data_IF_587599307078
#
_entry.id   IF_587599307078
#
_cell.length_a   1.000
_cell.length_b   1.000
_cell.length_c   1.000
_cell.angle_alpha   90.00
_cell.angle_beta   90.00
_cell.angle_gamma   90.00
#
_symmetry.space_group_name_H-M   'P 1'
#
loop_
_entity.id
_entity.type
_entity.pdbx_description
1 polymer ?
#
# COMPACT_ATOMS: atom_id res chain seq x y z
N UNK A 1 -19.13 -10.28 -8.64
CA UNK A 1 -17.80 -11.31 -9.44
C UNK A 1 -17.65 -11.08 -7.87
N UNK A 2 -16.39 -12.51 -7.82
CA UNK A 2 -15.46 -12.44 -6.54
C UNK A 2 -14.36 -11.41 -6.55
N UNK A 3 -13.37 -10.98 -5.96
CA UNK A 3 -12.45 -10.18 -6.41
C UNK A 3 -11.58 -10.62 -4.99
N UNK A 4 -10.18 -10.75 -5.48
CA UNK A 4 -9.14 -10.05 -4.08
C UNK A 4 -8.14 -8.85 -5.13
N UNK A 5 -7.40 -8.59 -4.35
CA UNK A 5 -6.81 -7.34 -5.07
C UNK A 5 -5.20 -7.53 -3.93
N UNK A 6 -4.48 -7.72 -5.08
CA UNK A 6 -2.90 -7.34 -4.58
C UNK A 6 -2.59 -6.00 -5.14
N UNK A 7 -1.87 -5.39 -4.53
CA UNK A 7 -1.34 -4.00 -4.29
C UNK A 7 -0.64 -2.91 -3.34
N UNK A 8 -0.10 -1.51 -3.78
CA UNK A 8 0.85 -1.06 -2.97
C UNK A 8 0.31 0.18 -2.93
N UNK A 9 -0.50 0.56 -1.61
CA UNK A 9 -1.40 1.69 -2.13
C UNK A 9 -0.82 3.03 -0.99
N UNK A 10 -0.62 4.29 -2.38
CA UNK A 10 0.14 5.10 -1.83
C UNK A 10 -0.72 6.37 -1.14
N UNK A 11 -1.75 6.68 -0.73
CA UNK A 11 -2.30 7.40 -0.29
C UNK A 11 -2.16 8.46 1.03
N UNK A 12 -1.78 9.55 1.15
CA UNK A 12 -1.21 10.20 2.19
C UNK A 12 0.26 10.14 2.08
N UNK A 13 0.95 9.26 1.52
CA UNK A 13 2.15 9.05 1.41
C UNK A 13 2.93 10.25 0.31
N UNK A 14 3.52 10.71 1.13
CA UNK A 14 4.48 12.03 0.27
C UNK A 14 4.96 10.99 -1.09
N UNK A 15 4.97 11.63 -2.08
CA UNK A 15 5.96 11.12 -3.54
C UNK A 15 5.22 10.28 -4.49
N UNK A 16 4.24 9.23 -3.33
CA UNK A 16 4.01 7.57 -3.62
C UNK A 16 2.45 8.46 -4.85
N UNK A 17 2.26 7.41 -5.76
CA UNK A 17 0.79 7.72 -6.68
C UNK A 17 -0.20 6.78 -5.94
N UNK A 18 -1.66 7.14 -5.93
CA UNK A 18 -2.86 7.63 -5.63
C UNK A 18 -3.99 6.54 -6.17
N UNK A 19 -3.21 5.93 -7.29
CA UNK A 19 -4.31 4.83 -8.26
C UNK A 19 -4.57 3.84 -7.44
N UNK A 20 -3.74 2.78 -6.69
CA UNK A 20 -4.22 1.85 -6.22
C UNK A 20 -5.41 2.63 -5.40
N UNK A 21 -5.19 3.11 -4.64
CA UNK A 21 -6.23 3.28 -3.23
C UNK A 21 -7.56 3.91 -3.89
N UNK A 22 -7.54 4.70 -5.23
CA UNK A 22 -8.81 4.59 -5.89
C UNK A 22 -9.03 3.84 -6.63
N UNK A 23 -8.53 2.62 -7.30
CA UNK A 23 -8.72 1.31 -7.90
C UNK A 23 -9.77 0.48 -6.23
N UNK A 24 -9.14 0.50 -5.25
CA UNK A 24 -10.06 -0.12 -4.04
C UNK A 24 -11.12 0.44 -3.72
N UNK A 25 -11.57 2.18 -3.95
CA UNK A 25 -12.95 2.70 -3.80
C UNK A 25 -13.85 2.36 -4.73
N UNK A 26 -12.84 2.56 -5.87
CA UNK A 26 -14.53 1.93 -6.91
C UNK A 26 -14.57 0.74 -6.70
N UNK A 27 -13.28 -0.58 -6.70
CA UNK A 27 -13.56 -1.89 -6.09
C UNK A 27 -15.00 -1.98 -5.10
N UNK A 28 -14.59 -1.30 -3.91
CA UNK A 28 -15.46 -1.18 -2.83
C UNK A 28 -16.82 -0.42 -3.17
N UNK A 29 -16.77 0.22 -3.81
CA UNK A 29 -18.48 0.69 -4.39
C UNK A 29 -19.19 0.24 -5.57
N UNK A 30 -18.33 -0.92 -5.94
CA UNK A 30 -19.37 -1.10 -7.16
C UNK A 30 -19.95 -2.36 -6.80
N UNK A 31 -21.23 -2.17 -6.86
CA UNK A 31 -22.14 -3.37 -6.47
C UNK A 31 -22.13 -5.09 -7.01
N UNK A 32 -21.60 -4.72 -7.98
CA UNK A 32 -21.34 -6.16 -8.57
C UNK A 32 -20.13 -6.87 -8.29
N UNK A 33 -19.21 -6.38 -7.41
CA UNK A 33 -17.96 -6.20 -6.86
C UNK A 33 -18.14 -7.01 -5.41
N UNK A 34 -17.73 -8.32 -5.04
CA UNK A 34 -17.62 -8.83 -3.56
C UNK A 34 -16.16 -8.87 -3.84
N UNK A 35 -15.27 -7.68 -2.71
CA UNK A 35 -14.28 -7.55 -2.87
C UNK A 35 -13.88 -8.99 -1.49
N UNK A 36 -13.09 -9.48 -1.57
CA UNK A 36 -12.95 -10.58 -0.40
C UNK A 36 -11.79 -10.99 0.43
N UNK A 37 -11.15 -10.07 -0.17
CA UNK A 37 -9.19 -9.90 0.47
C UNK A 37 -8.58 -9.01 -0.27
N UNK A 38 -7.59 -7.96 0.72
CA UNK A 38 -6.84 -6.74 0.07
C UNK A 38 -5.76 -7.56 0.19
N UNK A 39 -4.81 -7.88 -0.41
CA UNK A 39 -3.55 -8.20 0.23
C UNK A 39 -2.15 -7.35 -0.84
N UNK A 40 -1.20 -6.67 0.28
CA UNK A 40 -0.06 -5.24 0.03
C UNK A 40 1.02 -6.50 -0.31
N UNK A 41 1.57 -5.33 -1.33
CA UNK A 41 3.02 -6.05 -2.08
C UNK A 41 3.73 -4.42 -1.32
N UNK A 42 5.69 -4.11 -1.93
CA UNK A 42 6.71 -3.96 -1.78
C UNK A 42 6.46 -3.31 -3.36
N UNK A 43 5.99 -1.66 -3.58
CA UNK A 43 6.33 -1.15 -4.80
C UNK A 43 6.53 0.28 -4.37
N UNK A 44 5.57 0.90 -5.11
CA UNK A 44 4.95 2.54 -5.23
C UNK A 44 5.40 2.85 -3.03
N UNK A 45 4.78 1.70 -2.33
CA UNK A 45 5.00 1.80 -0.88
C UNK A 45 6.10 0.87 -0.54
N UNK A 46 6.38 0.92 0.51
CA UNK A 46 7.00 -0.56 1.37
C UNK A 46 5.78 -1.21 1.92
N UNK A 47 6.07 -2.72 2.07
CA UNK A 47 4.76 -3.04 2.60
C UNK A 47 3.64 -3.29 3.27
N UNK A 48 4.33 -2.53 4.39
CA UNK A 48 3.90 -2.18 5.78
C UNK A 48 3.37 -0.70 5.82
N UNK A 49 3.49 0.06 4.39
CA UNK A 49 2.96 1.07 4.55
C UNK A 49 2.01 0.99 4.02
N UNK A 50 1.84 0.10 2.72
CA UNK A 50 0.48 0.15 1.91
C UNK A 50 -0.41 -0.79 2.82
N UNK A 51 0.18 -1.69 3.55
CA UNK A 51 -0.98 -2.34 4.26
C UNK A 51 -1.85 -1.18 5.34
N UNK A 52 -1.18 -0.15 5.85
CA UNK A 52 -1.49 1.04 6.94
C UNK A 52 -2.60 1.70 6.24
N UNK A 53 -2.09 2.36 4.82
CA UNK A 53 -3.28 2.67 4.37
C UNK A 53 -4.31 2.10 3.54
N UNK A 54 -3.88 0.67 3.19
CA UNK A 54 -4.99 -0.03 3.07
C UNK A 54 -6.28 -0.03 4.20
N UNK A 55 -6.02 -0.10 5.16
CA UNK A 55 -6.29 -0.79 6.50
C UNK A 55 -6.69 1.03 6.89
N UNK A 56 -6.07 1.67 6.59
CA UNK A 56 -6.65 3.10 7.24
C UNK A 56 -8.25 3.79 6.64
N UNK A 57 -7.94 3.27 4.98
CA UNK A 57 -9.04 3.31 4.38
C UNK A 57 -10.36 2.54 4.27
N UNK A 58 -10.20 1.01 4.39
CA UNK A 58 -11.21 0.16 4.48
C UNK A 58 -11.66 0.48 6.27
N UNK A 59 -11.07 0.79 7.33
CA UNK A 59 -11.62 1.44 8.62
C UNK A 59 -12.36 2.66 8.68
N UNK A 60 -11.78 3.78 7.64
CA UNK A 60 -12.70 4.50 7.30
C UNK A 60 -13.92 4.54 7.02
N UNK A 61 -13.79 3.39 6.51
CA UNK A 61 -15.53 3.01 5.64
C UNK A 61 -16.25 2.11 6.19
N UNK A 62 -15.97 1.77 8.04
CA UNK A 62 -16.66 0.89 8.48
C UNK A 62 -16.45 -0.18 7.96
N UNK A 63 -16.04 -0.83 7.11
CA UNK A 63 -15.83 -2.04 6.29
C UNK A 63 -14.70 -3.21 7.42
N UNK A 64 -15.33 -4.43 6.77
CA UNK A 64 -14.77 -5.47 7.51
C UNK A 64 -14.10 -6.41 6.52
N UNK A 65 -13.15 -5.85 5.78
CA UNK A 65 -12.72 -6.24 3.97
C UNK A 65 -11.49 -6.87 4.99
N UNK A 66 -11.06 -8.28 5.24
CA UNK A 66 -9.59 -9.12 5.01
C UNK A 66 -8.55 -8.13 4.71
N UNK A 67 -7.56 -7.53 5.35
CA UNK A 67 -5.48 -6.73 4.83
C UNK A 67 -4.89 -8.42 4.80
N UNK A 68 -4.16 -8.25 4.21
CA UNK A 68 -3.05 -9.19 4.57
C UNK A 68 -1.70 -8.79 3.71
N UNK A 69 -0.73 -8.80 4.83
CA UNK A 69 0.82 -8.38 4.15
C UNK A 69 1.43 -9.13 3.74
N UNK A 70 2.00 -8.97 1.90
CA UNK A 70 2.33 -9.73 1.52
C UNK A 70 4.04 -9.38 1.50
N UNK A 71 4.96 -9.74 0.17
CA UNK A 71 6.27 -9.81 -0.08
C UNK A 71 6.58 -8.14 0.16
N UNK A 72 7.80 -7.85 1.28
CA UNK A 72 8.63 -6.53 1.43
C UNK A 72 9.57 -6.70 0.15
N UNK A 73 10.25 -7.59 -0.46
CA UNK A 73 10.86 -6.96 -1.68
C UNK A 73 10.51 -8.09 -2.81
N UNK A 74 11.33 -7.76 -4.06
CA UNK A 74 10.59 -8.52 -4.77
C UNK A 74 11.74 -10.13 -4.89
N UNK A 75 11.39 -10.56 -5.73
CA UNK A 75 11.95 -11.96 -5.74
C UNK A 75 13.23 -12.50 -5.70
N UNK A 76 13.91 -11.84 -6.75
CA UNK A 76 15.23 -11.77 -7.36
C UNK A 76 15.79 -10.14 -7.18
N UNK A 77 15.08 -9.04 -7.30
CA UNK A 77 15.74 -7.78 -7.77
C UNK A 77 15.80 -7.72 -5.87
N UNK A 78 17.59 -6.97 -5.93
CA UNK A 78 17.76 -6.14 -4.63
C UNK A 78 16.98 -4.65 -4.56
N UNK A 79 15.98 -4.35 -3.47
CA UNK A 79 15.25 -3.55 -3.15
C UNK A 79 15.30 -2.17 -2.92
N UNK A 80 17.15 -2.12 -2.63
CA UNK A 80 17.91 -0.75 -2.05
C UNK A 80 17.76 0.25 -3.04
N UNK A 81 18.22 -0.38 -4.59
CA UNK A 81 18.17 1.43 -5.64
C UNK A 81 16.26 1.45 -5.87
N UNK A 82 15.48 1.01 -5.35
CA UNK A 82 14.22 1.34 -5.62
C UNK A 82 13.22 2.12 -4.54
N UNK A 83 13.72 1.77 -2.58
CA UNK A 83 13.77 2.61 -1.81
C UNK A 83 14.21 3.28 -2.03
N UNK A 84 15.34 3.71 -2.25
CA UNK A 84 16.02 4.78 -2.20
C UNK A 84 15.46 5.73 -3.01
N UNK A 85 15.27 5.22 -4.44
CA UNK A 85 14.60 6.53 -5.27
C UNK A 85 12.87 6.77 -4.43
N UNK A 86 12.02 5.79 -4.54
CA UNK A 86 10.84 6.31 -4.05
C UNK A 86 10.51 7.03 -2.79
N UNK A 87 11.50 6.28 -1.87
CA UNK A 87 11.52 7.18 -0.52
C UNK A 87 11.88 8.41 -0.61
N UNK A 88 13.29 8.86 -0.68
CA UNK A 88 14.06 9.91 -0.90
C UNK A 88 13.54 11.22 -1.70
N UNK A 89 12.79 10.39 -2.48
CA UNK A 89 12.78 11.04 -4.16
C UNK A 89 12.07 12.61 -3.44
N UNK A 90 10.65 12.45 -2.93
CA UNK A 90 10.25 14.04 -2.68
C UNK A 90 11.33 14.90 -1.62
N UNK A 91 12.45 14.68 -1.06
CA UNK A 91 12.94 15.25 -0.34
C UNK A 91 14.13 15.62 -0.99
N UNK A 92 14.90 15.10 -1.94
CA UNK A 92 16.13 15.11 -2.97
C UNK A 92 15.37 16.29 -4.04
N UNK A 93 14.30 16.53 -4.27
CA UNK A 93 13.47 17.18 -4.92
C UNK A 93 12.98 18.60 -4.46
N UNK A 94 13.66 18.79 -3.13
CA UNK A 94 12.89 19.83 -2.70
C UNK A 94 11.30 19.87 -2.71
N UNK A 95 10.43 18.87 -2.70
CA UNK A 95 9.11 18.86 -3.32
C UNK A 95 8.32 18.81 -1.67
N UNK A 96 9.03 18.41 -0.34
CA UNK A 96 8.11 18.24 0.69
C UNK A 96 6.87 19.26 1.34
N UNK A 97 7.06 20.34 0.74
CA UNK A 97 5.72 21.31 1.39
C UNK A 97 4.88 21.10 0.31
N UNK A 98 4.83 20.55 -0.65
CA UNK A 98 3.97 19.97 -1.10
C UNK A 98 2.40 18.39 -0.60
N UNK A 99 3.25 17.93 0.24
CA UNK A 99 2.60 17.60 1.30
C UNK A 99 2.51 17.74 2.81
N UNK A 100 2.56 19.19 3.10
CA UNK A 100 2.58 19.47 4.50
C UNK A 100 1.48 19.57 4.73
N UNK A 101 0.91 19.44 4.61
CA UNK A 101 -1.45 19.47 4.82
C UNK A 101 -1.85 18.16 4.71
N UNK A 102 -0.92 17.33 3.81
CA UNK A 102 -1.60 16.20 3.79
C UNK A 102 -1.29 14.73 5.01
N UNK A 103 -2.53 14.55 5.93
CA UNK A 103 -2.22 13.58 6.83
C UNK A 103 -2.03 12.38 6.59
N UNK A 104 -0.42 12.39 6.79
CA UNK A 104 0.67 10.77 6.77
C UNK A 104 -0.52 9.68 7.28
N UNK A 105 -0.41 8.66 6.78
CA UNK A 105 -1.33 7.41 6.99
C UNK A 105 -0.64 6.90 8.48
N UNK A 106 -1.45 6.05 9.34
CA UNK A 106 -1.00 5.68 10.78
C UNK A 106 -0.64 4.42 10.11
N UNK A 107 0.27 4.02 11.20
CA UNK A 107 1.01 2.86 11.18
C UNK A 107 0.26 1.81 11.82
N UNK A 108 -0.48 0.67 11.12
CA UNK A 108 -1.15 -0.42 11.19
C UNK A 108 -0.49 -1.33 12.49
N UNK A 109 -0.87 -1.68 13.30
CA UNK A 109 0.26 -3.13 13.53
C UNK A 109 -0.31 -4.59 12.68
N UNK A 110 1.05 -4.89 12.37
CA UNK A 110 0.89 -5.30 11.48
C UNK A 110 1.79 -7.05 11.66
N UNK A 111 1.57 -8.14 11.10
CA UNK A 111 2.33 -9.47 11.02
C UNK A 111 3.33 -9.32 10.39
N UNK A 112 4.20 -10.33 10.44
CA UNK A 112 5.55 -10.25 10.00
C UNK A 112 5.01 -10.69 8.05
N UNK A 113 5.58 -10.53 6.85
CA UNK A 113 4.74 -10.68 5.02
C UNK A 113 4.62 -12.08 5.47
N UNK A 114 3.51 -12.35 5.01
CA UNK A 114 2.71 -13.96 4.64
C UNK A 114 3.77 -14.30 3.55
N UNK A 115 4.86 -14.11 2.70
CA UNK A 115 5.96 -14.26 1.58
C UNK A 115 6.97 -15.09 2.22
N UNK A 116 6.47 -16.46 1.54
CA UNK A 116 7.49 -17.37 1.97
C UNK A 116 9.89 -17.55 1.42
N UNK A 117 10.39 -17.19 2.39
CA UNK A 117 11.57 -17.25 2.13
C UNK A 117 12.24 -17.61 0.76
N UNK A 118 11.38 -17.76 0.05
CA UNK A 118 11.86 -19.25 -1.01
C UNK A 118 12.98 -19.15 -2.05
N UNK A 119 13.76 -18.08 -1.03
CA UNK A 119 14.88 -17.98 -2.08
C UNK A 119 15.92 -17.35 -1.12
N UNK A 120 16.85 -18.09 -0.22
CA UNK A 120 18.05 -17.94 0.59
C UNK A 120 18.88 -18.69 0.03
#
# INVERSE_FOLDING_TARGET
MRLIIDCDPGNGVAGANVDDGLALALAIAAPQINLELITTVSGNTPSEVGFSVAHTLVKRLGLDIPIRRGASQALIEPPAPWRDKLDNGVERNGLTTLWQDVPAPKMAKHEAPMASSCYR
#
